data_IF_082022340458
#
_entry.id   IF_082022340458
#
_cell.length_a   1.000
_cell.length_b   1.000
_cell.length_c   1.000
_cell.angle_alpha   90.00
_cell.angle_beta   90.00
_cell.angle_gamma   90.00
#
_symmetry.space_group_name_H-M   'P 1'
#
loop_
_entity.id
_entity.type
_entity.pdbx_description
1 polymer ?
#
# COMPACT_ATOMS: atom_id res chain seq x y z
N UNK A 1 5.02 -39.22 -22.00
CA UNK A 1 5.72 -38.62 -20.85
C UNK A 1 6.27 -37.04 -21.46
N UNK A 2 6.05 -35.42 -21.32
CA UNK A 2 5.46 -34.71 -20.48
C UNK A 2 4.16 -34.23 -21.13
N UNK A 3 3.07 -33.73 -20.42
CA UNK A 3 2.12 -32.68 -20.32
C UNK A 3 3.06 -31.06 -20.64
N UNK A 4 2.84 -30.71 -21.64
CA UNK A 4 2.99 -28.75 -21.72
C UNK A 4 2.05 -28.64 -20.16
N UNK A 5 2.52 -28.52 -19.33
CA UNK A 5 1.66 -28.14 -18.27
C UNK A 5 1.84 -26.37 -17.99
N UNK A 6 1.10 -25.64 -18.34
CA UNK A 6 1.78 -24.14 -18.62
C UNK A 6 2.16 -23.75 -16.72
N UNK A 7 3.17 -22.75 -16.82
CA UNK A 7 3.81 -22.47 -15.66
C UNK A 7 2.75 -21.30 -14.97
N UNK A 8 2.61 -21.86 -13.56
CA UNK A 8 1.47 -20.83 -12.67
C UNK A 8 2.40 -19.39 -13.11
N UNK A 9 1.56 -18.74 -13.46
CA UNK A 9 0.97 -17.38 -12.69
C UNK A 9 2.23 -16.36 -12.15
N UNK A 10 3.32 -16.38 -13.28
CA UNK A 10 4.85 -16.24 -12.88
C UNK A 10 4.60 -14.82 -12.40
N UNK A 11 3.83 -13.84 -12.67
CA UNK A 11 4.06 -12.29 -12.54
C UNK A 11 2.91 -11.90 -11.32
N UNK A 12 1.98 -12.62 -10.63
CA UNK A 12 1.55 -11.96 -9.39
C UNK A 12 2.01 -12.36 -8.09
N UNK A 13 2.77 -13.70 -8.44
CA UNK A 13 3.25 -14.19 -6.84
C UNK A 13 4.62 -13.90 -6.30
N UNK A 14 5.09 -12.93 -6.75
CA UNK A 14 6.27 -12.42 -6.47
C UNK A 14 5.97 -11.42 -5.13
N UNK A 15 6.81 -10.94 -4.31
CA UNK A 15 6.71 -10.49 -3.33
C UNK A 15 6.67 -8.88 -3.74
N UNK A 16 7.56 -8.43 -4.84
CA UNK A 16 7.21 -7.17 -5.01
C UNK A 16 5.70 -7.09 -5.70
N UNK A 17 4.84 -7.85 -6.53
CA UNK A 17 3.52 -7.63 -6.93
C UNK A 17 2.68 -7.79 -5.39
N UNK A 18 2.76 -8.23 -4.49
CA UNK A 18 2.18 -8.71 -3.25
C UNK A 18 2.11 -6.74 -2.69
N UNK A 19 3.38 -6.44 -2.61
CA UNK A 19 3.59 -4.95 -1.82
C UNK A 19 2.60 -4.12 -2.82
N UNK A 20 2.97 -4.38 -4.30
CA UNK A 20 2.84 -3.24 -5.11
C UNK A 20 1.35 -3.01 -4.67
N UNK A 21 0.31 -4.27 -4.92
CA UNK A 21 -1.54 -4.41 -4.64
C UNK A 21 -1.18 -3.91 -3.36
N UNK A 22 -0.64 -4.33 -2.07
CA UNK A 22 -0.84 -3.93 -1.14
C UNK A 22 -1.07 -1.99 -0.98
N UNK A 23 -0.13 -1.44 -1.98
CA UNK A 23 0.45 -0.37 -1.81
C UNK A 23 -1.18 0.24 -2.69
N UNK A 24 -1.61 -0.13 -3.61
CA UNK A 24 -2.68 0.40 -4.33
C UNK A 24 -3.87 0.01 -3.43
N UNK A 25 -3.61 -0.89 -2.58
CA UNK A 25 -5.29 -1.04 -1.92
C UNK A 25 -5.18 0.08 -0.25
N UNK A 26 -4.04 0.47 0.09
CA UNK A 26 -3.84 1.44 1.14
C UNK A 26 -4.34 2.58 0.22
N UNK A 27 -3.88 3.30 -0.97
CA UNK A 27 -4.45 4.31 -1.29
C UNK A 27 -6.11 4.56 -1.97
N UNK A 28 -6.21 3.45 -2.13
CA UNK A 28 -7.80 3.73 -1.95
C UNK A 28 -8.31 4.09 -0.72
N UNK A 29 -8.22 2.97 0.68
CA UNK A 29 -8.55 3.63 1.74
C UNK A 29 -8.78 4.46 1.91
N UNK A 30 -7.26 5.40 1.82
CA UNK A 30 -6.89 6.49 2.45
C UNK A 30 -7.58 7.48 1.45
N UNK A 31 -7.85 7.30 0.13
CA UNK A 31 -9.45 8.23 -0.84
C UNK A 31 -10.18 8.16 -0.20
N UNK A 32 -10.88 7.18 0.32
CA UNK A 32 -11.81 7.16 0.99
C UNK A 32 -11.95 7.78 2.26
N UNK A 33 -11.21 7.42 3.61
CA UNK A 33 -11.17 8.10 4.51
C UNK A 33 -11.12 9.59 4.32
N UNK A 34 -10.05 9.85 3.60
CA UNK A 34 -9.90 11.56 3.37
C UNK A 34 -11.35 11.95 2.84
N UNK A 35 -12.07 11.68 2.07
CA UNK A 35 -13.32 12.14 1.81
C UNK A 35 -14.32 11.73 2.60
N UNK A 36 -14.32 10.80 4.10
CA UNK A 36 -15.17 10.96 5.18
C UNK A 36 -14.95 12.22 6.33
N UNK A 37 -13.83 12.18 6.14
CA UNK A 37 -12.80 13.22 6.84
C UNK A 37 -13.64 14.84 6.75
N UNK A 38 -13.44 15.09 5.37
CA UNK A 38 -13.72 16.19 4.33
C UNK A 38 -15.20 16.47 4.33
N UNK A 39 -15.89 15.10 4.50
CA UNK A 39 -17.60 15.65 4.98
C UNK A 39 -17.85 15.55 6.44
N UNK A 40 -16.99 15.68 7.06
CA UNK A 40 -17.11 15.67 8.60
C UNK A 40 -17.41 14.62 9.42
N UNK A 41 -16.80 13.53 9.11
CA UNK A 41 -16.89 12.74 9.25
C UNK A 41 -16.32 11.73 10.81
N UNK A 42 -15.88 11.56 11.66
CA UNK A 42 -14.85 10.77 12.39
C UNK A 42 -14.37 9.37 11.98
N UNK A 43 -13.21 9.44 11.67
CA UNK A 43 -13.05 8.35 10.78
C UNK A 43 -11.65 7.98 11.87
N UNK A 44 -12.06 5.87 12.14
CA UNK A 44 -10.68 5.74 12.95
C UNK A 44 -9.99 5.21 12.54
N UNK A 45 -8.17 5.70 12.81
CA UNK A 45 -7.18 5.19 12.17
C UNK A 45 -7.22 4.07 12.38
N UNK A 46 -7.23 3.55 13.90
CA UNK A 46 -6.73 2.68 14.41
C UNK A 46 -6.28 1.60 13.70
N UNK A 47 -4.74 0.64 13.51
CA UNK A 47 -4.30 -0.11 12.70
C UNK A 47 -3.57 0.31 11.39
N UNK A 48 -3.44 1.62 11.17
CA UNK A 48 -3.24 2.12 10.01
C UNK A 48 -0.97 2.35 10.29
N UNK A 49 -0.82 2.33 11.72
CA UNK A 49 0.40 1.60 12.09
C UNK A 49 0.69 0.44 11.92
N UNK A 50 0.26 -0.09 12.14
CA UNK A 50 0.35 -1.73 11.89
C UNK A 50 1.01 -2.14 10.20
N UNK A 51 -0.62 -1.40 9.56
CA UNK A 51 -0.21 -1.91 8.25
C UNK A 51 0.75 -1.09 7.43
N UNK A 52 0.97 0.17 7.91
CA UNK A 52 2.43 0.31 7.46
C UNK A 52 3.52 0.00 7.81
N UNK A 53 3.65 -0.60 9.50
CA UNK A 53 4.80 -1.93 9.45
C UNK A 53 4.53 -3.16 8.84
N UNK A 54 4.06 -3.37 8.71
CA UNK A 54 3.46 -4.60 7.34
C UNK A 54 4.05 -4.46 6.13
N UNK A 55 3.68 -2.95 5.49
CA UNK A 55 4.49 -2.59 4.64
C UNK A 55 6.18 -2.45 4.68
N UNK A 56 6.29 -1.72 5.80
CA UNK A 56 7.31 -1.69 5.05
C UNK A 56 8.54 -2.85 6.05
N UNK A 57 8.24 -3.76 6.23
CA UNK A 57 8.55 -4.93 6.54
C UNK A 57 8.48 -5.88 4.98
N UNK A 58 7.23 -6.07 4.25
CA UNK A 58 7.24 -6.12 3.47
C UNK A 58 8.25 -6.01 2.14
N UNK A 59 8.56 -4.35 2.22
CA UNK A 59 9.46 -4.36 1.36
C UNK A 59 11.32 -4.01 1.89
N UNK A 60 11.23 -4.28 2.96
CA UNK A 60 12.66 -4.85 3.60
C UNK A 60 12.96 -6.05 2.80
N UNK A 61 12.03 -7.03 2.55
CA UNK A 61 12.57 -8.36 1.80
C UNK A 61 12.62 -8.43 0.39
N UNK A 62 12.33 -7.38 -0.18
CA UNK A 62 11.72 -7.71 -1.65
C UNK A 62 13.55 -7.19 -2.58
N UNK A 63 13.34 -8.03 -3.65
CA UNK A 63 14.94 -7.92 -4.50
C UNK A 63 15.25 -6.52 -4.85
N UNK A 64 16.19 -6.03 -4.73
CA UNK A 64 16.94 -4.67 -5.42
C UNK A 64 16.36 -4.26 -6.62
N UNK A 65 16.26 -5.37 -7.18
CA UNK A 65 15.76 -5.23 -8.96
C UNK A 65 14.29 -4.50 -8.75
N UNK A 66 13.48 -4.55 -7.84
CA UNK A 66 12.21 -4.20 -7.82
C UNK A 66 12.20 -3.18 -7.06
N UNK A 67 13.18 -2.39 -6.07
CA UNK A 67 13.20 -1.28 -5.34
C UNK A 67 12.70 0.15 -6.03
N UNK A 68 12.83 0.63 -7.10
CA UNK A 68 12.64 1.66 -8.38
C UNK A 68 11.48 1.50 -7.64
N UNK A 69 10.25 0.46 -8.44
CA UNK A 69 8.98 0.38 -8.73
C UNK A 69 8.36 0.47 -7.38
N UNK A 70 8.89 0.27 -6.04
CA UNK A 70 8.39 0.27 -4.81
C UNK A 70 8.47 1.09 -3.99
N UNK A 71 9.95 2.11 -4.54
CA UNK A 71 9.86 3.35 -4.01
C UNK A 71 8.81 4.41 -4.82
N UNK A 72 8.38 4.26 -6.04
CA UNK A 72 7.88 4.98 -6.46
C UNK A 72 6.49 4.97 -5.89
N UNK A 73 5.69 3.67 -5.50
CA UNK A 73 4.50 3.65 -5.12
C UNK A 73 4.26 4.07 -3.83
N UNK A 74 5.13 3.79 -2.68
CA UNK A 74 5.23 4.07 -1.48
C UNK A 74 5.50 5.83 -1.57
N UNK A 75 6.46 6.69 -2.36
CA UNK A 75 6.60 7.73 -2.25
C UNK A 75 5.39 8.70 -2.91
N UNK A 76 4.24 7.70 -3.33
CA UNK A 76 2.93 8.20 -3.67
C UNK A 76 1.47 8.13 -2.86
N UNK A 77 2.50 7.59 -1.65
CA UNK A 77 1.43 7.24 -0.24
C UNK A 77 1.39 8.26 0.77
N UNK A 78 2.92 9.24 0.60
CA UNK A 78 3.28 10.15 1.69
C UNK A 78 2.76 10.98 1.64
N UNK A 79 2.48 11.83 0.32
CA UNK A 79 1.80 13.25 0.28
C UNK A 79 0.04 12.75 1.26
N UNK A 80 -0.03 11.51 0.88
CA UNK A 80 -2.01 11.35 1.21
C UNK A 80 -2.25 11.37 2.56
N UNK A 81 -1.27 10.64 3.03
CA UNK A 81 -0.81 10.44 4.57
C UNK A 81 -0.73 11.75 5.44
N UNK A 82 0.06 12.28 4.68
CA UNK A 82 0.41 13.82 5.13
C UNK A 82 -1.20 14.61 5.04
N UNK A 83 -1.77 14.73 4.45
CA UNK A 83 -3.12 15.32 3.59
C UNK A 83 -4.26 14.83 4.65
N UNK A 84 -4.37 13.65 4.99
CA UNK A 84 -5.16 13.03 6.06
C UNK A 84 -4.88 13.60 7.67
N UNK A 85 -3.62 13.14 7.70
CA UNK A 85 -2.88 13.44 9.33
C UNK A 85 -3.16 14.89 9.83
N UNK A 86 -3.30 15.81 8.72
CA UNK A 86 -3.63 17.62 8.90
C UNK A 86 -5.26 17.70 8.85
N UNK A 87 -5.84 17.14 7.99
CA UNK A 87 -7.57 16.77 8.46
C UNK A 87 -7.57 16.43 9.61
N UNK A 88 -7.13 15.34 10.03
CA UNK A 88 -7.42 14.86 11.62
C UNK A 88 -6.94 15.74 12.73
N UNK A 89 -6.19 16.60 12.25
CA UNK A 89 -5.75 17.68 13.80
C UNK A 89 -6.99 18.48 14.22
N UNK A 90 -7.29 18.49 15.18
CA UNK A 90 -7.96 18.84 16.32
C UNK A 90 -7.46 20.60 15.78
N UNK A 91 -8.75 21.62 15.13
CA UNK A 91 -8.55 23.07 16.10
C UNK A 91 -8.02 23.55 17.09
#
# INVERSE_FOLDING_TARGET
MPRDDPPPNSGRDTPAAAVLAAAETLDAMLSIALGLVVAGRRVDLAGLEQEAARLCAAAAICPAETVPQLRGALAALLPRLDTLSMALRPD
#
